data_IF_122753595764
#
_entry.id   IF_122753595764
#
_cell.length_a   1.000
_cell.length_b   1.000
_cell.length_c   1.000
_cell.angle_alpha   90.00
_cell.angle_beta   90.00
_cell.angle_gamma   90.00
#
_symmetry.space_group_name_H-M   'P 1'
#
loop_
_entity.id
_entity.type
_entity.pdbx_description
1 polymer ?
#
# COMPACT_ATOMS: atom_id res chain seq x y z
N UNK A 1 15.14 -4.57 -14.72
CA UNK A 1 16.37 -3.62 -13.48
C UNK A 1 16.81 -2.85 -13.67
N UNK A 2 17.78 -2.46 -14.68
CA UNK A 2 18.12 -0.89 -15.30
C UNK A 2 17.52 0.45 -14.79
N UNK A 3 15.79 -0.28 -15.26
CA UNK A 3 14.77 1.15 -15.40
C UNK A 3 14.37 1.69 -13.50
N UNK A 4 14.72 0.65 -12.57
CA UNK A 4 14.61 0.98 -11.09
C UNK A 4 15.82 1.39 -10.71
N UNK A 5 17.05 1.48 -11.07
CA UNK A 5 18.45 1.54 -10.39
C UNK A 5 18.56 3.27 -11.41
N UNK A 6 18.39 3.25 -12.54
CA UNK A 6 17.67 4.79 -13.13
C UNK A 6 17.23 5.66 -12.34
N UNK A 7 16.04 5.17 -12.31
CA UNK A 7 14.34 6.14 -11.13
C UNK A 7 15.39 6.32 -9.80
N UNK A 8 15.74 5.43 -9.44
CA UNK A 8 16.58 5.92 -7.96
C UNK A 8 17.85 6.44 -8.04
N UNK A 9 18.48 6.61 -8.91
CA UNK A 9 19.56 7.32 -9.20
C UNK A 9 18.97 8.73 -9.14
N UNK A 10 18.02 9.34 -9.66
CA UNK A 10 17.06 10.06 -10.50
C UNK A 10 16.40 11.19 -9.44
N UNK A 11 15.99 9.88 -8.82
CA UNK A 11 15.51 10.96 -7.36
C UNK A 11 16.15 11.20 -6.27
N UNK A 12 17.10 10.12 -6.23
CA UNK A 12 18.38 10.61 -4.93
C UNK A 12 18.92 12.01 -6.15
N UNK A 13 19.37 12.05 -6.95
CA UNK A 13 19.61 13.58 -7.60
C UNK A 13 19.37 14.74 -7.76
N UNK A 14 17.79 14.15 -7.62
CA UNK A 14 16.55 15.61 -7.19
C UNK A 14 17.25 16.22 -5.58
N UNK A 15 16.83 15.27 -4.77
CA UNK A 15 16.85 15.40 -3.06
C UNK A 15 18.61 15.92 -3.10
N UNK A 16 19.73 15.72 -4.13
CA UNK A 16 21.10 16.29 -3.75
C UNK A 16 20.78 17.53 -3.92
N UNK A 17 20.59 17.90 -5.33
CA UNK A 17 19.73 19.93 -5.66
C UNK A 17 19.08 20.13 -4.74
N UNK A 18 18.08 19.82 -4.10
CA UNK A 18 17.69 20.55 -3.27
C UNK A 18 18.15 21.08 -2.36
N UNK A 19 19.50 19.83 -1.63
CA UNK A 19 20.47 19.85 -0.34
C UNK A 19 21.83 21.23 -1.09
N UNK A 20 21.28 21.80 -2.53
CA UNK A 20 22.71 22.54 -3.48
C UNK A 20 24.13 21.73 -3.36
N UNK A 21 24.34 20.41 -2.87
CA UNK A 21 25.58 19.30 -2.88
C UNK A 21 25.84 18.84 -4.64
N UNK A 22 24.45 18.32 -5.40
CA UNK A 22 24.53 18.37 -6.87
C UNK A 22 23.97 19.61 -7.57
N UNK A 23 25.01 20.05 -9.16
CA UNK A 23 23.98 21.02 -9.30
C UNK A 23 23.03 20.60 -10.61
N UNK A 24 21.95 21.10 -10.76
CA UNK A 24 21.24 21.19 -11.45
C UNK A 24 21.27 20.68 -12.94
N UNK A 25 22.94 20.87 -13.52
CA UNK A 25 22.88 20.82 -15.04
C UNK A 25 23.35 19.50 -15.10
N UNK A 26 24.00 18.60 -13.57
CA UNK A 26 24.58 17.45 -13.35
C UNK A 26 23.57 16.46 -13.25
N UNK A 27 23.49 15.48 -14.11
CA UNK A 27 22.83 14.05 -13.15
C UNK A 27 23.88 13.39 -12.56
N UNK A 28 22.83 12.68 -11.47
CA UNK A 28 23.65 11.85 -11.02
C UNK A 28 23.81 10.29 -11.36
N UNK A 29 25.29 9.76 -11.03
CA UNK A 29 25.45 8.94 -11.78
C UNK A 29 26.24 7.72 -10.81
N UNK A 30 26.06 5.94 -11.11
CA UNK A 30 26.72 5.46 -10.33
C UNK A 30 28.38 5.70 -10.36
N UNK A 31 28.99 6.39 -11.27
CA UNK A 31 29.91 6.37 -10.86
C UNK A 31 30.33 7.62 -9.86
N UNK A 32 29.36 8.73 -9.92
CA UNK A 32 29.41 10.30 -8.67
C UNK A 32 28.89 10.04 -7.73
N UNK A 33 27.96 8.73 -7.48
CA UNK A 33 26.85 8.49 -6.68
C UNK A 33 28.04 8.24 -4.98
N UNK A 34 28.73 7.99 -4.98
CA UNK A 34 29.56 7.57 -3.28
C UNK A 34 30.04 8.95 -3.21
N UNK A 35 31.18 9.91 -3.51
CA UNK A 35 31.44 10.85 -3.70
C UNK A 35 30.30 12.13 -3.18
N UNK A 36 29.17 12.21 -4.11
CA UNK A 36 28.30 13.50 -3.79
C UNK A 36 27.35 12.56 -2.32
N UNK A 37 27.29 11.61 -1.90
CA UNK A 37 26.44 11.27 -1.14
C UNK A 37 27.97 11.34 0.35
N UNK A 38 28.84 11.48 0.34
CA UNK A 38 30.05 11.79 1.45
C UNK A 38 29.97 13.18 1.42
N UNK A 39 29.42 13.71 0.25
CA UNK A 39 29.76 15.71 0.71
C UNK A 39 28.86 15.98 1.08
N UNK A 40 27.28 15.54 1.09
CA UNK A 40 26.18 15.53 1.69
C UNK A 40 26.13 15.10 3.21
N UNK A 41 26.45 13.93 2.95
CA UNK A 41 27.11 13.19 4.19
C UNK A 41 27.61 14.21 5.41
N UNK A 42 29.24 14.94 4.89
CA UNK A 42 30.00 15.83 5.80
C UNK A 42 28.80 17.00 6.15
N UNK A 43 27.74 17.62 5.06
CA UNK A 43 27.66 18.72 5.14
C UNK A 43 26.39 18.68 6.04
N UNK A 44 25.94 17.57 6.15
CA UNK A 44 24.80 17.10 7.27
C UNK A 44 24.82 16.47 8.71
N UNK A 45 26.39 16.86 8.79
CA UNK A 45 27.10 15.94 10.61
C UNK A 45 26.85 14.72 10.38
N UNK A 46 26.78 14.19 9.20
CA UNK A 46 26.45 12.73 9.48
C UNK A 46 27.70 11.30 9.09
N UNK A 47 27.97 10.62 9.67
CA UNK A 47 28.41 9.71 9.14
C UNK A 47 29.02 9.94 7.85
N UNK A 48 30.10 9.84 7.72
CA UNK A 48 30.90 10.23 6.12
C UNK A 48 31.24 8.68 5.99
N UNK A 49 30.38 7.79 4.91
CA UNK A 49 30.86 6.65 4.36
C UNK A 49 30.38 6.29 3.30
N UNK A 50 29.71 7.49 2.18
CA UNK A 50 29.18 7.97 1.04
C UNK A 50 28.06 6.76 0.27
N UNK A 51 27.72 5.75 1.83
CA UNK A 51 26.49 4.79 1.64
C UNK A 51 25.34 5.07 2.42
N UNK A 52 24.36 5.77 1.68
CA UNK A 52 23.09 6.05 1.53
C UNK A 52 22.30 5.20 2.81
N UNK A 53 22.48 5.74 4.05
CA UNK A 53 21.60 4.72 5.11
C UNK A 53 20.27 5.59 5.62
N UNK A 54 19.50 4.60 6.60
CA UNK A 54 18.15 5.45 6.66
C UNK A 54 18.66 6.64 7.47
N UNK A 55 19.72 6.97 8.04
CA UNK A 55 19.99 8.63 8.68
C UNK A 55 19.94 9.49 7.77
N UNK A 56 21.11 8.89 6.68
CA UNK A 56 21.26 9.88 5.07
C UNK A 56 19.85 9.90 4.10
N UNK A 57 19.35 9.20 4.41
CA UNK A 57 17.81 9.48 3.61
C UNK A 57 16.90 10.57 4.22
N UNK A 58 16.94 10.38 5.64
CA UNK A 58 16.19 11.20 6.51
C UNK A 58 16.44 12.72 6.09
N UNK A 59 17.68 12.60 6.65
CA UNK A 59 17.69 14.31 6.10
C UNK A 59 17.90 15.03 4.87
N UNK A 60 18.15 13.88 3.84
CA UNK A 60 18.04 14.44 2.80
C UNK A 60 16.61 14.67 2.23
N UNK A 61 15.15 13.52 3.01
CA UNK A 61 13.91 13.32 2.62
C UNK A 61 13.36 14.31 3.42
N UNK A 62 13.31 14.26 4.72
CA UNK A 62 12.24 15.03 5.52
C UNK A 62 12.57 16.65 5.34
N UNK A 63 13.73 17.61 4.71
CA UNK A 63 13.45 18.75 4.88
C UNK A 63 12.74 19.55 3.63
N UNK A 64 12.83 18.44 2.40
CA UNK A 64 12.34 18.88 1.28
C UNK A 64 10.72 17.89 1.58
N UNK A 65 9.91 17.16 1.94
CA UNK A 65 8.61 16.58 2.46
C UNK A 65 8.06 17.93 2.93
N UNK A 66 8.62 18.79 3.93
CA UNK A 66 8.49 20.15 3.87
C UNK A 66 8.53 20.91 3.77
N UNK A 67 9.27 20.75 3.26
CA UNK A 67 9.25 22.20 1.76
C UNK A 67 8.05 21.71 0.76
N UNK A 68 7.79 20.75 -0.10
CA UNK A 68 6.88 20.62 -0.94
C UNK A 68 5.25 20.59 -0.40
N UNK A 69 4.90 20.79 -1.38
CA UNK A 69 2.99 21.03 -1.07
C UNK A 69 2.37 20.05 -0.58
N UNK A 70 1.72 20.16 0.38
CA UNK A 70 0.97 19.02 1.12
C UNK A 70 -0.05 18.17 0.03
N UNK A 71 -0.02 17.08 0.55
CA UNK A 71 -1.47 16.17 -0.26
C UNK A 71 -2.43 16.55 0.50
N UNK A 72 -3.40 16.66 0.24
CA UNK A 72 -4.83 16.15 1.09
C UNK A 72 -5.44 14.39 1.43
N UNK A 73 -6.09 14.23 2.26
CA UNK A 73 -7.18 13.61 1.92
C UNK A 73 -8.47 13.42 1.04
N UNK A 74 -8.73 12.74 0.18
CA UNK A 74 -9.70 12.79 -0.87
C UNK A 74 -10.56 11.37 -0.54
N UNK A 75 -12.04 11.83 -0.38
CA UNK A 75 -13.14 10.85 -0.48
C UNK A 75 -13.30 10.38 -1.42
N UNK A 76 -12.72 9.16 -1.60
CA UNK A 76 -13.35 8.65 -3.06
C UNK A 76 -15.14 7.60 -2.72
N UNK A 77 -15.75 7.95 -3.84
CA UNK A 77 -17.06 6.76 -3.85
C UNK A 77 -16.42 5.15 -3.47
N UNK A 78 -17.57 4.12 -2.68
CA UNK A 78 -17.39 2.99 -3.06
C UNK A 78 -18.85 2.10 -2.84
N UNK A 79 -18.86 1.22 -3.13
CA UNK A 79 -20.32 0.49 -3.50
C UNK A 79 -20.74 -0.53 -1.94
N UNK A 80 -21.74 0.16 -1.78
CA UNK A 80 -22.36 -1.10 -0.47
C UNK A 80 -22.92 -2.38 -1.23
N UNK A 81 -22.49 -3.87 -0.35
CA UNK A 81 -23.05 -4.83 -1.20
C UNK A 81 -24.56 -5.29 0.18
N UNK A 82 -25.61 -5.94 -0.28
CA UNK A 82 -26.61 -6.51 1.09
C UNK A 82 -26.03 -7.24 1.66
N UNK A 83 -26.06 -6.71 2.65
CA UNK A 83 -25.91 -7.79 3.98
C UNK A 83 -24.64 -8.47 4.13
N UNK A 84 -23.67 -7.45 3.39
CA UNK A 84 -22.41 -7.14 3.74
C UNK A 84 -21.58 -5.68 4.35
N UNK A 85 -21.41 -5.56 5.74
CA UNK A 85 -20.80 -4.13 6.46
C UNK A 85 -19.63 -3.63 5.37
N UNK A 86 -19.74 -2.68 5.21
CA UNK A 86 -18.67 -1.76 5.03
C UNK A 86 -19.65 -0.32 4.63
N UNK A 87 -18.37 0.54 3.88
CA UNK A 87 -18.28 1.83 3.68
C UNK A 87 -18.51 2.45 2.54
N UNK A 88 -19.78 3.57 2.03
CA UNK A 88 -19.68 3.73 0.77
C UNK A 88 -18.69 4.69 0.10
N UNK A 89 -17.41 4.48 0.77
CA UNK A 89 -16.36 5.10 0.68
C UNK A 89 -15.32 4.98 1.01
N UNK A 90 -13.92 4.94 0.77
CA UNK A 90 -13.00 5.52 1.06
C UNK A 90 -12.01 6.60 0.88
N UNK A 91 -11.05 7.02 2.15
CA UNK A 91 -10.25 8.29 1.93
C UNK A 91 -9.25 8.05 1.63
N UNK A 92 -8.40 8.37 0.63
CA UNK A 92 -6.93 8.19 0.13
C UNK A 92 -6.17 9.27 0.30
N UNK A 93 -5.02 9.47 0.52
CA UNK A 93 -4.09 10.75 -0.69
C UNK A 93 -4.10 10.83 -1.23
N UNK A 94 -4.26 11.86 -1.46
CA UNK A 94 -4.73 13.23 -2.91
C UNK A 94 -4.19 12.02 -4.07
N UNK A 95 -3.02 11.43 -4.43
CA UNK A 95 -2.53 11.01 -5.57
C UNK A 95 -2.32 9.16 -5.77
N UNK A 96 -3.28 8.47 -4.61
CA UNK A 96 -3.63 7.52 -4.38
C UNK A 96 -5.25 7.31 -5.06
N UNK A 97 -5.78 8.85 -4.55
CA UNK A 97 -7.24 8.90 -4.63
C UNK A 97 -7.38 9.09 -6.14
N UNK A 98 -6.73 10.02 -6.96
CA UNK A 98 -6.87 9.64 -8.57
C UNK A 98 -6.90 8.12 -9.07
N UNK A 99 -5.98 7.76 -9.02
CA UNK A 99 -5.75 6.60 -9.01
C UNK A 99 -6.80 5.10 -8.62
N UNK A 100 -7.59 5.38 -7.40
CA UNK A 100 -8.22 4.74 -7.23
C UNK A 100 -9.84 5.00 -7.77
N UNK A 101 -10.18 6.21 -7.92
CA UNK A 101 -10.79 6.86 -8.78
C UNK A 101 -10.93 6.26 -10.48
N UNK A 102 -9.97 6.27 -11.27
CA UNK A 102 -9.60 5.82 -12.20
C UNK A 102 -10.12 4.05 -11.93
N UNK A 103 -9.43 3.35 -11.32
CA UNK A 103 -10.29 2.01 -11.34
C UNK A 103 -11.38 1.60 -10.55
N UNK A 104 -11.83 2.44 -9.81
CA UNK A 104 -13.14 2.91 -9.89
C UNK A 104 -14.16 2.99 -11.05
N UNK A 105 -14.23 3.76 -11.60
CA UNK A 105 -14.96 4.20 -12.74
C UNK A 105 -14.79 3.21 -13.74
N UNK A 106 -13.36 1.82 -13.88
CA UNK A 106 -13.49 1.34 -14.70
C UNK A 106 -14.26 -0.22 -14.44
N UNK A 107 -14.21 -0.31 -12.69
CA UNK A 107 -14.90 -1.65 -12.16
C UNK A 107 -16.29 -1.65 -12.34
N UNK A 108 -16.90 0.14 -11.89
CA UNK A 108 -18.28 0.12 -12.06
C UNK A 108 -18.43 -0.38 -13.69
N UNK A 109 -17.71 0.22 -14.56
CA UNK A 109 -18.36 0.21 -16.21
C UNK A 109 -17.96 -1.09 -16.36
N UNK A 110 -17.65 -2.22 -16.03
CA UNK A 110 -17.62 -4.02 -16.28
C UNK A 110 -18.88 -4.26 -15.54
N UNK A 111 -19.46 -3.05 -15.11
CA UNK A 111 -20.82 -4.09 -13.87
C UNK A 111 -20.20 -4.49 -13.05
N UNK A 112 -19.33 -4.50 -12.38
CA UNK A 112 -18.51 -4.94 -11.18
C UNK A 112 -18.85 -3.86 -9.93
N UNK A 113 -18.59 -4.70 -8.38
CA UNK A 113 -18.67 -3.43 -7.52
C UNK A 113 -17.34 -3.38 -7.01
N UNK A 114 -16.96 -2.46 -6.34
CA UNK A 114 -15.91 -2.12 -5.81
C UNK A 114 -16.04 -1.57 -3.82
N UNK A 115 -16.71 -2.99 -3.19
CA UNK A 115 -16.90 -2.36 -1.89
C UNK A 115 -15.54 -1.93 -0.79
N UNK A 116 -15.76 -0.98 0.26
CA UNK A 116 -14.96 -0.36 1.12
C UNK A 116 -15.16 -0.93 2.40
N UNK A 117 -14.30 -1.51 2.95
CA UNK A 117 -13.96 -1.24 4.94
C UNK A 117 -12.62 -0.47 5.03
N UNK A 118 -12.39 0.60 4.35
CA UNK A 118 -11.78 1.70 4.47
C UNK A 118 -10.72 2.12 3.84
N UNK A 119 -9.68 3.23 4.23
CA UNK A 119 -8.80 3.30 3.51
C UNK A 119 -7.40 3.94 4.77
N UNK A 120 -7.53 5.34 4.79
CA UNK A 120 -7.07 5.97 5.49
C UNK A 120 -7.39 5.73 7.20
N UNK A 121 -5.74 5.23 7.50
CA UNK A 121 -6.28 5.07 9.19
C UNK A 121 -5.62 6.27 10.07
N UNK A 122 -6.17 6.82 10.86
CA UNK A 122 -5.93 7.97 12.05
C UNK A 122 -4.40 7.36 12.48
N UNK A 123 -3.88 8.78 12.93
CA UNK A 123 -2.74 8.14 13.82
C UNK A 123 -3.12 8.05 14.87
N UNK A 124 -4.40 8.81 15.70
CA UNK A 124 -5.13 8.17 16.98
C UNK A 124 -5.42 7.20 16.91
N UNK A 125 -5.72 6.51 16.42
CA UNK A 125 -5.97 4.86 16.14
C UNK A 125 -4.89 4.40 16.47
N UNK A 126 -4.55 3.92 17.93
CA UNK A 126 -3.42 3.12 17.82
C UNK A 126 -3.28 1.66 17.89
N UNK A 127 -1.74 1.47 17.73
CA UNK A 127 -1.18 0.47 17.22
C UNK A 127 -1.85 -1.23 18.04
N UNK A 128 -2.26 -2.43 17.73
CA UNK A 128 -2.74 -3.27 18.21
C UNK A 128 -2.14 -4.15 17.38
N UNK A 129 -1.70 -5.85 18.47
CA UNK A 129 -1.82 -7.31 17.65
C UNK A 129 -2.36 -6.82 15.95
N UNK A 130 -3.31 -6.35 15.77
CA UNK A 130 -4.08 -6.99 14.42
C UNK A 130 -3.28 -5.46 13.22
N UNK A 131 -2.80 -4.46 13.94
CA UNK A 131 -2.77 -3.08 13.10
C UNK A 131 -1.14 -2.84 13.49
N UNK A 132 -0.59 -3.07 12.13
CA UNK A 132 0.90 -2.76 11.71
C UNK A 132 1.07 -1.23 12.28
N UNK A 133 2.18 -0.76 13.13
CA UNK A 133 2.68 0.44 13.08
C UNK A 133 3.49 0.75 12.27
N UNK A 134 3.64 -0.14 10.84
CA UNK A 134 4.06 0.43 9.60
C UNK A 134 3.36 0.56 8.72
N UNK A 135 2.07 0.19 8.84
CA UNK A 135 0.68 -0.12 7.80
C UNK A 135 0.75 1.42 6.85
N UNK A 136 0.41 0.87 5.33
CA UNK A 136 0.28 1.34 4.41
C UNK A 136 -1.06 2.66 4.74
N UNK A 137 -2.40 2.83 5.27
CA UNK A 137 -2.97 3.16 5.71
C UNK A 137 -3.00 4.34 6.42
N UNK A 138 -1.69 4.63 7.26
CA UNK A 138 -1.79 5.56 8.05
C UNK A 138 -1.08 6.97 6.78
N UNK A 139 -0.87 6.41 5.96
CA UNK A 139 -0.22 7.33 4.56
C UNK A 139 -1.15 7.55 3.75
N UNK A 140 -2.37 6.54 3.88
CA UNK A 140 -3.60 7.21 2.73
C UNK A 140 -2.76 6.24 1.43
N UNK A 141 -2.03 5.24 1.32
CA UNK A 141 -1.57 4.64 0.39
C UNK A 141 -2.13 2.82 0.83
N UNK A 142 -3.35 2.76 0.79
CA UNK A 142 -3.60 1.61 1.01
C UNK A 142 -5.59 1.39 1.36
N UNK A 143 -6.02 1.17 0.52
CA UNK A 143 -7.75 0.60 0.67
C UNK A 143 -7.77 -0.96 0.95
N UNK A 144 -9.01 -1.34 1.65
CA UNK A 144 -9.44 -2.46 2.03
C UNK A 144 -10.89 -2.58 1.54
N UNK A 145 -11.08 -3.83 0.56
CA UNK A 145 -12.29 -4.37 0.19
C UNK A 145 -13.15 -4.59 1.55
N UNK A 146 -14.62 -4.83 1.16
CA UNK A 146 -15.32 -5.19 2.71
C UNK A 146 -15.08 -6.41 2.83
N UNK A 147 -14.25 -6.74 4.00
CA UNK A 147 -13.80 -7.85 4.80
C UNK A 147 -14.74 -9.18 4.87
N UNK A 148 -16.17 -9.15 4.53
CA UNK A 148 -17.05 -10.26 4.11
C UNK A 148 -17.54 -10.05 2.81
N UNK A 149 -16.72 -9.66 2.00
CA UNK A 149 -17.34 -9.72 0.58
C UNK A 149 -16.91 -10.35 -0.13
N UNK A 150 -16.30 -11.41 -0.07
CA UNK A 150 -15.77 -12.21 -0.49
C UNK A 150 -15.23 -13.53 0.66
N UNK A 151 -14.88 -14.93 0.01
CA UNK A 151 -14.39 -16.16 0.76
C UNK A 151 -15.31 -16.66 1.67
N UNK A 152 -16.26 -16.36 1.76
CA UNK A 152 -17.65 -16.60 2.57
C UNK A 152 -18.52 -17.79 2.13
N UNK A 153 -19.44 -16.85 0.79
CA UNK A 153 -20.48 -17.33 0.32
C UNK A 153 -20.15 -17.30 -1.39
N UNK A 154 -19.07 -18.55 -2.07
CA UNK A 154 -18.86 -17.98 -3.01
C UNK A 154 -19.60 -17.88 -4.14
N UNK A 155 -20.98 -18.26 -4.39
CA UNK A 155 -21.68 -18.52 -5.24
C UNK A 155 -22.41 -17.00 -5.58
N UNK A 156 -22.18 -16.07 -4.29
CA UNK A 156 -23.18 -14.96 -4.44
C UNK A 156 -21.99 -13.91 -3.81
N UNK A 157 -20.99 -14.00 -3.21
CA UNK A 157 -20.12 -13.20 -3.05
C UNK A 157 -19.69 -12.16 -4.05
N UNK A 158 -19.47 -10.83 -3.89
CA UNK A 158 -19.48 -9.89 -4.91
C UNK A 158 -18.08 -10.14 -5.84
N UNK A 159 -17.52 -10.79 -4.75
CA UNK A 159 -15.65 -11.21 -4.93
C UNK A 159 -15.58 -13.34 -4.77
N UNK A 160 -14.74 -13.23 -5.47
CA UNK A 160 -14.38 -14.66 -5.29
C UNK A 160 -12.43 -14.68 -5.79
N UNK A 161 -12.30 -15.34 -4.89
CA UNK A 161 -10.86 -15.47 -4.30
C UNK A 161 -10.21 -16.58 -4.68
N UNK A 162 -9.26 -16.38 -5.38
CA UNK A 162 -8.54 -17.70 -5.95
C UNK A 162 -6.86 -17.66 -5.21
N UNK A 163 -6.20 -18.87 -5.51
CA UNK A 163 -5.03 -18.85 -5.03
C UNK A 163 -4.24 -18.52 -6.61
N UNK A 164 -3.63 -17.45 -5.96
CA UNK A 164 -2.73 -16.63 -7.76
C UNK A 164 -0.90 -17.29 -7.35
N UNK A 165 -0.44 -16.53 -7.90
CA UNK A 165 0.90 -17.21 -7.98
C UNK A 165 1.67 -16.51 -6.84
N UNK A 166 3.06 -17.38 -6.97
CA UNK A 166 3.91 -16.59 -5.48
C UNK A 166 3.00 -16.86 -4.08
N UNK A 167 1.84 -17.13 -3.64
CA UNK A 167 1.45 -16.74 -2.23
C UNK A 167 -0.02 -15.94 -2.26
N UNK A 168 0.11 -15.08 -3.35
CA UNK A 168 -0.73 -14.33 -3.55
C UNK A 168 -2.54 -14.31 -3.57
N UNK A 169 -2.71 -13.78 -3.80
CA UNK A 169 -4.43 -14.11 -3.76
C UNK A 169 -4.46 -13.34 -5.17
N UNK A 170 -5.47 -14.36 -5.79
CA UNK A 170 -6.05 -13.53 -7.31
C UNK A 170 -7.86 -12.95 -6.80
N UNK A 171 -8.41 -11.96 -6.96
CA UNK A 171 -9.19 -11.27 -6.61
C UNK A 171 -9.95 -11.58 -7.95
N UNK A 172 -11.76 -12.18 -7.93
CA UNK A 172 -11.95 -11.49 -9.11
C UNK A 172 -13.24 -11.41 -8.94
N UNK A 173 -14.09 -10.22 -9.40
CA UNK A 173 -14.74 -9.63 -8.86
C UNK A 173 -16.15 -10.16 -9.95
N UNK A 174 -17.30 -10.43 -9.56
CA UNK A 174 -18.66 -10.69 -10.23
C UNK A 174 -18.90 -9.29 -11.03
N UNK A 175 -19.18 -9.53 -12.41
CA UNK A 175 -19.45 -8.59 -13.72
C UNK A 175 -20.13 -9.01 -14.46
N UNK A 176 -20.94 -7.99 -14.99
CA UNK A 176 -22.01 -8.37 -16.22
C UNK A 176 -21.57 -7.97 -17.68
N UNK A 177 -20.51 -7.64 -17.14
CA UNK A 177 -19.63 -6.99 -18.72
C UNK A 177 -18.07 -8.22 -18.30
N UNK A 178 -18.17 -9.26 -16.95
CA UNK A 178 -16.90 -10.24 -17.07
C UNK A 178 -17.10 -11.14 -18.51
N UNK A 179 -15.89 -11.92 -18.03
CA UNK A 179 -16.03 -13.16 -18.90
C UNK A 179 -16.40 -14.44 -18.13
N UNK A 180 -17.47 -15.23 -19.08
CA UNK A 180 -17.94 -16.66 -18.18
C UNK A 180 -16.43 -17.17 -17.98
N UNK A 181 -16.43 -18.06 -16.78
CA UNK A 181 -15.21 -18.81 -16.26
C UNK A 181 -16.13 -19.46 -15.53
N UNK A 182 -14.97 -20.71 -15.00
CA UNK A 182 -15.00 -21.48 -13.47
C UNK A 182 -13.55 -21.34 -12.88
N UNK A 183 -14.00 -21.07 -11.37
CA UNK A 183 -13.15 -20.92 -10.81
C UNK A 183 -13.22 -21.74 -9.36
N UNK A 184 -11.81 -21.66 -9.34
CA UNK A 184 -11.40 -22.78 -7.82
C UNK A 184 -11.77 -21.92 -6.63
N UNK A 185 -12.91 -21.58 -5.94
CA UNK A 185 -12.99 -20.26 -4.74
C UNK A 185 -12.69 -20.93 -3.68
N UNK A 186 -11.74 -20.34 -2.79
CA UNK A 186 -11.41 -20.13 -1.39
C UNK A 186 -12.36 -19.70 -0.80
N UNK A 187 -12.51 -20.62 0.07
CA UNK A 187 -13.92 -20.39 1.35
C UNK A 187 -13.24 -20.62 2.50
N UNK A 188 -13.45 -20.10 3.79
CA UNK A 188 -13.09 -19.86 5.13
C UNK A 188 -14.84 -20.47 5.74
N UNK A 189 -14.50 -21.74 6.29
CA UNK A 189 -15.21 -22.79 7.05
C UNK A 189 -15.41 -22.59 8.58
N UNK A 190 -14.80 -21.43 9.17
CA UNK A 190 -14.92 -20.93 10.39
C UNK A 190 -16.19 -20.48 10.85
N UNK A 191 -16.81 -20.46 11.86
CA UNK A 191 -17.84 -20.05 12.55
C UNK A 191 -17.83 -18.18 13.60
N UNK A 192 -16.05 -17.98 13.30
CA UNK A 192 -15.66 -17.03 13.72
C UNK A 192 -14.44 -16.62 13.04
N UNK A 193 -13.95 -15.60 13.34
CA UNK A 193 -12.82 -15.12 12.36
C UNK A 193 -11.57 -15.39 12.52
N UNK A 194 -11.61 -16.60 13.93
CA UNK A 194 -10.19 -17.14 14.50
C UNK A 194 -10.62 -19.14 14.70
N UNK A 195 -9.81 -19.46 14.39
CA UNK A 195 -9.90 -21.03 14.77
C UNK A 195 -10.59 -21.97 13.34
N UNK A 196 -10.72 -21.33 12.19
CA UNK A 196 -11.58 -22.05 11.12
C UNK A 196 -10.43 -22.35 10.05
N UNK A 197 -10.64 -23.05 9.07
CA UNK A 197 -10.13 -23.79 8.03
C UNK A 197 -10.94 -23.66 6.48
N UNK A 198 -9.79 -23.46 5.41
CA UNK A 198 -10.30 -23.24 3.95
C UNK A 198 -10.59 -24.46 3.67
N UNK A 199 -11.27 -24.76 2.36
CA UNK A 199 -11.60 -25.25 1.61
C UNK A 199 -11.66 -24.38 0.42
N UNK A 200 -11.80 -25.39 -0.82
CA UNK A 200 -12.07 -25.03 -2.31
C UNK A 200 -13.18 -25.54 -2.28
N UNK A 201 -14.06 -24.60 -3.35
CA UNK A 201 -14.88 -25.10 -4.25
C UNK A 201 -15.27 -24.16 -5.27
N UNK A 202 -15.32 -25.11 -6.74
CA UNK A 202 -15.94 -24.63 -7.76
C UNK A 202 -17.15 -23.56 -8.15
N UNK A 203 -16.43 -22.42 -8.36
CA UNK A 203 -17.71 -21.73 -8.88
C UNK A 203 -17.81 -21.29 -10.66
N UNK A 204 -19.06 -21.22 -11.02
CA UNK A 204 -19.44 -20.67 -12.05
C UNK A 204 -20.02 -19.17 -12.33
N UNK A 205 -19.84 -18.58 -13.37
CA UNK A 205 -19.77 -17.39 -13.60
C UNK A 205 -19.24 -16.21 -14.78
N UNK A 206 -19.29 -14.79 -14.33
CA UNK A 206 -19.00 -13.64 -15.50
C UNK A 206 -17.90 -12.73 -14.42
N UNK A 207 -16.53 -13.24 -14.50
CA UNK A 207 -15.74 -12.55 -13.92
C UNK A 207 -14.88 -11.27 -14.39
N UNK A 208 -13.92 -10.55 -13.61
CA UNK A 208 -13.17 -9.59 -14.09
C UNK A 208 -12.24 -10.10 -13.24
N UNK A 209 -10.87 -10.08 -13.72
CA UNK A 209 -9.57 -10.30 -12.99
C UNK A 209 -9.51 -8.82 -11.93
N UNK A 210 -10.00 -8.51 -10.99
CA UNK A 210 -9.91 -7.27 -10.09
C UNK A 210 -8.01 -7.01 -9.65
N UNK A 211 -7.00 -7.68 -9.19
CA UNK A 211 -5.98 -8.04 -9.02
C UNK A 211 -5.44 -7.22 -10.18
N UNK A 212 -5.60 -7.46 -11.35
CA UNK A 212 -4.78 -6.98 -12.70
C UNK A 212 -5.31 -6.08 -12.56
N UNK A 213 -6.43 -5.35 -12.84
CA UNK A 213 -7.05 -3.97 -12.60
C UNK A 213 -6.65 -3.33 -11.74
N UNK A 214 -6.52 -3.73 -10.40
CA UNK A 214 -6.11 -3.06 -9.39
C UNK A 214 -4.66 -2.37 -9.45
N UNK A 215 -3.94 -3.61 -10.39
CA UNK A 215 -2.44 -3.33 -10.51
C UNK A 215 -1.83 -2.66 -11.55
N UNK A 216 -2.64 -2.59 -12.76
CA UNK A 216 -2.58 -1.57 -14.12
C UNK A 216 -2.85 -0.01 -13.16
N UNK A 217 -3.55 0.21 -12.22
CA UNK A 217 -4.02 1.25 -11.50
C UNK A 217 -2.88 1.82 -10.28
N UNK A 218 -1.78 0.89 -10.09
CA UNK A 218 -0.62 0.64 -9.70
C UNK A 218 -1.01 0.43 -8.03
N UNK A 219 -1.95 -0.14 -7.82
CA UNK A 219 -2.41 -1.52 -6.67
C UNK A 219 -2.10 -2.38 -6.60
N UNK A 220 -1.42 -2.89 -6.13
CA UNK A 220 -0.81 -4.43 -5.76
C UNK A 220 -1.63 -5.07 -4.47
N UNK A 221 -1.56 -6.14 -4.95
CA UNK A 221 -2.05 -7.17 -3.36
C UNK A 221 -0.76 -7.38 -2.95
N UNK A 222 -1.21 -7.66 -1.03
CA UNK A 222 -0.47 -8.13 -0.01
C UNK A 222 -0.68 -9.79 -0.03
N UNK A 223 -0.02 -10.89 0.19
CA UNK A 223 -0.58 -11.77 0.41
C UNK A 223 -0.47 -12.25 2.05
N UNK A 224 -1.58 -13.00 2.14
CA UNK A 224 -1.44 -14.18 3.84
C UNK A 224 -0.99 -13.76 4.83
N UNK A 225 -0.70 -13.24 5.95
CA UNK A 225 0.29 -13.26 6.80
C UNK A 225 0.22 -14.56 7.35
N UNK A 226 1.57 -14.84 8.77
CA UNK A 226 1.71 -16.07 9.02
C UNK A 226 0.75 -16.71 10.03
N UNK A 227 -0.46 -15.71 10.68
CA UNK A 227 -1.38 -16.33 11.45
C UNK A 227 -2.42 -16.95 10.83
N UNK A 228 -2.77 -16.50 8.92
CA UNK A 228 -3.67 -17.08 8.22
C UNK A 228 -3.05 -18.49 7.51
N UNK A 229 -1.72 -18.31 7.73
CA UNK A 229 -1.17 -20.16 6.81
C UNK A 229 -0.73 -20.80 7.58
N UNK A 230 -0.48 -20.78 8.45
CA UNK A 230 -0.48 -21.66 10.02
C UNK A 230 -1.87 -22.48 10.35
N UNK A 231 -1.74 -23.47 10.10
CA UNK A 231 -3.48 -24.55 10.49
C UNK A 231 -3.71 -24.79 11.72
N UNK A 232 -2.51 -24.53 12.68
CA UNK A 232 -2.96 -25.06 14.28
C UNK A 232 -4.21 -24.16 14.96
N UNK A 233 -4.04 -22.49 14.16
CA UNK A 233 -5.30 -21.67 14.18
C UNK A 233 -5.07 -20.50 13.25
N UNK A 234 -5.57 -20.66 12.63
CA UNK A 234 -5.77 -20.10 11.46
C UNK A 234 -6.88 -18.42 11.98
N UNK A 235 -6.64 -17.71 11.55
CA UNK A 235 -6.92 -16.51 11.44
C UNK A 235 -7.51 -15.96 10.18
N UNK A 236 -9.04 -15.67 10.02
CA UNK A 236 -8.97 -14.89 8.58
C UNK A 236 -8.63 -13.75 8.52
N UNK A 237 -8.71 -12.94 9.59
CA UNK A 237 -8.15 -11.49 9.67
C UNK A 237 -6.39 -11.09 8.98
N UNK A 238 -6.16 -12.57 9.02
CA UNK A 238 -4.84 -12.59 8.30
C UNK A 238 -4.47 -13.09 6.89
N UNK A 239 -6.26 -13.35 6.08
CA UNK A 239 -5.57 -13.49 4.83
C UNK A 239 -5.37 -12.54 4.17
N UNK A 240 -6.13 -11.17 4.63
CA UNK A 240 -5.70 -9.72 3.72
C UNK A 240 -5.52 -10.00 1.82
N UNK A 241 -6.55 -11.15 1.40
CA UNK A 241 -6.92 -11.20 0.31
C UNK A 241 -7.90 -9.79 -0.25
N UNK A 242 -8.42 -8.82 0.60
CA UNK A 242 -8.75 -7.59 0.41
C UNK A 242 -7.79 -6.45 0.26
N UNK A 243 -7.06 -6.64 0.95
CA UNK A 243 -6.01 -5.46 0.90
C UNK A 243 -5.12 -4.91 -0.01
N UNK A 244 -5.33 -3.82 -0.58
CA UNK A 244 -4.30 -3.27 -2.37
C UNK A 244 -4.00 -2.00 -1.42
N UNK A 245 -2.34 -1.91 -1.95
CA UNK A 245 -1.56 -0.63 -1.50
C UNK A 245 -0.64 0.33 -2.89
N UNK A 246 -0.90 1.32 -3.05
CA UNK A 246 -0.23 2.01 -3.79
C UNK A 246 1.19 1.90 -3.95
N UNK A 247 1.81 0.76 -4.45
CA UNK A 247 3.33 0.58 -4.32
C UNK A 247 3.96 1.94 -5.12
N UNK A 248 3.41 2.32 -6.26
CA UNK A 248 4.26 2.74 -7.99
C UNK A 248 4.03 4.22 -7.24
N UNK A 249 3.79 4.75 -5.87
CA UNK A 249 3.51 5.85 -5.52
C UNK A 249 5.05 6.36 -4.48
N UNK A 250 5.59 4.97 -4.49
CA UNK A 250 7.12 4.84 -3.48
C UNK A 250 7.92 4.63 -4.45
N UNK A 251 9.41 4.91 -3.83
CA UNK A 251 10.69 4.43 -4.77
C UNK A 251 11.15 3.96 -3.63
N UNK A 252 11.34 2.12 -4.35
CA UNK A 252 11.92 1.10 -3.25
C UNK A 252 13.14 1.62 -3.08
N UNK A 253 13.70 1.45 -1.74
CA UNK A 253 15.16 1.74 -1.00
C UNK A 253 15.13 2.93 -0.78
N UNK A 254 14.38 4.34 -1.50
CA UNK A 254 14.38 5.44 -1.29
C UNK A 254 13.22 5.90 -0.31
N UNK A 255 12.31 5.84 -0.40
CA UNK A 255 10.71 5.99 -0.29
C UNK A 255 10.61 5.69 1.53
N UNK A 256 10.91 6.65 2.65
CA UNK A 256 11.05 6.50 3.75
C UNK A 256 9.34 6.28 4.26
N UNK A 257 8.96 5.79 5.25
CA UNK A 257 7.50 5.69 5.68
C UNK A 257 7.26 6.96 6.58
N UNK A 258 7.84 7.64 7.53
CA UNK A 258 7.92 9.24 8.12
C UNK A 258 7.58 10.55 7.17
N UNK A 259 8.62 10.23 6.32
CA UNK A 259 8.21 11.26 4.85
C UNK A 259 7.19 10.82 4.12
N UNK A 260 6.86 9.67 3.90
CA UNK A 260 5.56 10.15 3.35
C UNK A 260 4.46 10.23 4.27
N UNK A 261 4.33 10.45 5.33
CA UNK A 261 3.53 11.05 6.27
C UNK A 261 3.92 12.40 6.42
N UNK A 262 4.78 12.96 6.47
CA UNK A 262 5.25 14.28 6.19
C UNK A 262 4.47 15.01 5.09
N UNK A 263 4.38 13.98 4.11
CA UNK A 263 3.97 14.50 2.88
C UNK A 263 2.01 15.14 2.69
N UNK A 264 1.54 14.78 3.71
CA UNK A 264 -0.15 14.97 3.85
C UNK A 264 -0.09 16.03 5.14
N UNK A 265 -1.20 16.93 4.32
CA UNK A 265 -1.78 17.83 5.36
C UNK A 265 -2.10 18.26 6.59
N UNK A 266 -1.95 18.96 7.60
CA UNK A 266 -1.65 18.59 9.13
C UNK A 266 -0.63 17.73 9.17
N UNK A 267 -0.02 17.01 9.30
CA UNK A 267 1.23 15.86 9.66
C UNK A 267 2.56 17.03 9.63
N UNK A 268 2.79 16.80 10.85
CA UNK A 268 4.14 17.41 11.33
C UNK A 268 4.70 16.33 12.61
N UNK A 269 5.97 16.24 12.27
CA UNK A 269 6.81 15.60 13.20
C UNK A 269 6.57 15.56 14.54
N UNK A 270 5.85 16.81 15.55
CA UNK A 270 5.42 16.71 16.34
C UNK A 270 4.18 16.05 16.34
N UNK A 271 3.04 16.46 15.56
CA UNK A 271 1.81 15.71 15.82
C UNK A 271 1.58 14.21 15.44
N UNK A 272 2.76 13.45 14.82
CA UNK A 272 2.43 12.25 14.08
C UNK A 272 3.45 11.30 15.68
N UNK A 273 4.44 12.04 16.19
CA UNK A 273 4.87 11.58 17.29
C UNK A 273 4.35 11.39 18.63
N UNK A 274 3.27 12.77 18.92
CA UNK A 274 2.76 12.56 20.08
C UNK A 274 1.30 12.01 19.69
N UNK A 275 0.74 11.77 18.11
CA UNK A 275 -0.68 10.98 18.34
C UNK A 275 -0.44 9.03 17.98
N UNK A 276 1.04 9.01 17.80
CA UNK A 276 1.33 7.48 17.45
C UNK A 276 2.40 6.98 17.58
N UNK A 277 3.43 7.22 18.71
CA UNK A 277 4.74 6.54 18.86
C UNK A 277 5.28 5.56 18.23
N UNK A 278 4.35 4.61 18.29
CA UNK A 278 5.01 3.44 17.12
C UNK A 278 5.40 3.76 15.66
N UNK A 279 4.45 4.12 15.26
CA UNK A 279 4.36 5.02 13.94
C UNK A 279 5.82 6.01 13.65
N UNK A 280 6.00 6.76 14.94
CA UNK A 280 7.05 7.78 14.68
C UNK A 280 8.36 6.72 15.10
N UNK A 281 8.69 5.83 15.72
CA UNK A 281 9.71 5.19 15.49
C UNK A 281 10.16 3.95 14.60
N UNK A 282 9.28 3.81 13.80
CA UNK A 282 8.97 3.28 12.29
C UNK A 282 9.11 4.36 11.23
N UNK A 283 9.39 5.79 11.53
CA UNK A 283 9.63 6.83 10.19
C UNK A 283 10.65 6.54 8.92
N UNK A 284 12.20 5.83 9.77
CA UNK A 284 13.12 5.95 8.69
C UNK A 284 12.81 4.75 8.30
N UNK A 285 12.06 3.79 8.43
CA UNK A 285 11.93 2.46 7.20
C UNK A 285 11.70 2.89 6.20
N UNK A 286 12.63 1.95 5.18
CA UNK A 286 12.60 1.99 3.95
C UNK A 286 11.50 1.05 2.94
N UNK A 287 10.88 1.83 2.04
CA UNK A 287 9.53 0.85 1.33
C UNK A 287 10.89 -0.50 0.44
N UNK A 288 10.28 -1.67 0.57
CA UNK A 288 11.02 -2.52 -0.18
C UNK A 288 12.52 -3.15 0.58
N UNK A 289 12.55 -2.88 1.69
CA UNK A 289 13.91 -3.18 2.44
C UNK A 289 13.37 -3.44 3.52
N UNK A 290 12.98 -2.86 5.03
CA UNK A 290 12.03 -3.22 5.81
C UNK A 290 10.96 -2.37 6.59
N UNK A 291 10.20 -1.85 5.46
CA UNK A 291 8.78 -1.25 5.15
C UNK A 291 7.90 -2.31 3.65
N UNK A 292 7.35 -3.08 4.68
CA UNK A 292 6.96 -4.47 3.20
C UNK A 292 7.98 -4.82 2.35
#
# INVERSE_FOLDING_TARGET
MMKRRARYLKRLGELLVFHRILDRANELSEASLEETVMEFQAAADLYVDGIPGPETYWALQMPFALYEPKLDFVRCEAETAPGIDGYDRVYLRADAAERYQALHEEVVSLGAVLTSSGGKRALTQGASASRSSKSMHYAGLAFDLAIASGFFRPASDPFVVTQGEATAWTVWARADGGEEMELEAQVWKGRSWTGGDTATKTVKGRFINLTELCMRHGFHPIGPRLNFTRSEKRNYLGAEWWHFQANELLEPGLSQFGVELLRIEGYTPEFIRVSNEGVWSNRKVLFQKNWF
#
